data_IF_424006836624
#
_entry.id   IF_424006836624
#
_cell.length_a   1.000
_cell.length_b   1.000
_cell.length_c   1.000
_cell.angle_alpha   90.00
_cell.angle_beta   90.00
_cell.angle_gamma   90.00
#
_symmetry.space_group_name_H-M   'P 1'
#
loop_
_entity.id
_entity.type
_entity.pdbx_description
1 polymer ?
#
# COMPACT_ATOMS: atom_id res chain seq x y z
N UNK A 1 -26.21 31.83 -13.59
CA UNK A 1 -26.24 30.49 -14.49
C UNK A 1 -24.83 30.12 -14.40
N UNK A 2 -24.70 29.08 -14.04
CA UNK A 2 -23.03 28.54 -13.96
C UNK A 2 -23.56 27.34 -15.22
N UNK A 3 -22.77 27.53 -16.27
CA UNK A 3 -22.36 26.89 -17.22
C UNK A 3 -21.92 24.98 -16.65
N UNK A 4 -23.12 23.98 -17.20
CA UNK A 4 -22.26 22.99 -16.50
C UNK A 4 -20.77 22.51 -17.71
N UNK A 5 -19.84 22.51 -17.02
CA UNK A 5 -19.14 21.89 -17.80
C UNK A 5 -18.68 20.39 -17.62
N UNK A 6 -18.96 20.11 -19.05
CA UNK A 6 -18.74 18.65 -19.54
C UNK A 6 -17.60 18.00 -18.86
N UNK A 7 -18.29 16.92 -18.34
CA UNK A 7 -16.69 16.01 -18.15
C UNK A 7 -16.02 15.60 -19.31
N UNK A 8 -14.84 16.65 -19.80
CA UNK A 8 -14.38 16.29 -20.72
C UNK A 8 -13.05 15.73 -19.90
N UNK A 9 -12.92 14.12 -20.35
CA UNK A 9 -11.71 13.63 -20.20
C UNK A 9 -10.66 13.96 -20.74
N UNK A 10 -10.23 15.03 -21.11
CA UNK A 10 -9.19 15.60 -21.58
C UNK A 10 -8.27 16.24 -20.36
N UNK A 11 -7.32 15.33 -20.15
CA UNK A 11 -6.20 16.22 -19.39
C UNK A 11 -4.99 16.66 -19.55
N UNK A 12 -4.19 17.61 -19.49
CA UNK A 12 -3.52 18.18 -19.69
C UNK A 12 -2.16 17.30 -18.89
N UNK A 13 -1.32 16.00 -19.53
CA UNK A 13 -0.44 15.54 -18.86
C UNK A 13 1.04 15.64 -19.03
N UNK A 14 2.40 15.98 -18.12
CA UNK A 14 3.33 16.78 -18.06
C UNK A 14 4.24 15.21 -18.01
N UNK A 15 3.75 14.51 -19.12
CA UNK A 15 4.68 12.96 -19.32
C UNK A 15 6.42 13.68 -19.48
N UNK A 16 6.80 14.92 -19.56
CA UNK A 16 8.04 15.18 -19.06
C UNK A 16 8.31 16.89 -20.09
N UNK A 17 8.46 17.49 -18.84
CA UNK A 17 8.90 18.99 -18.85
C UNK A 17 10.21 18.85 -19.56
N UNK A 18 10.66 19.96 -20.44
CA UNK A 18 11.64 20.66 -20.97
C UNK A 18 12.13 21.65 -19.79
N UNK A 19 13.54 21.75 -19.88
CA UNK A 19 14.08 23.01 -18.97
C UNK A 19 13.82 23.87 -19.46
N UNK A 20 12.86 24.16 -20.93
CA UNK A 20 12.46 25.46 -21.40
C UNK A 20 10.45 25.28 -20.84
N UNK A 21 9.86 24.39 -20.79
CA UNK A 21 8.84 24.57 -19.75
C UNK A 21 7.86 24.20 -20.83
N UNK A 22 8.15 23.83 -22.20
CA UNK A 22 7.19 24.11 -23.40
C UNK A 22 6.77 22.79 -24.20
N UNK A 23 7.13 21.82 -23.49
CA UNK A 23 6.22 20.62 -24.28
C UNK A 23 4.88 20.48 -23.55
N UNK A 24 3.75 20.74 -23.47
CA UNK A 24 2.55 20.58 -22.99
C UNK A 24 1.72 19.89 -23.99
N UNK A 25 1.66 18.66 -24.28
CA UNK A 25 0.75 17.71 -24.88
C UNK A 25 -0.35 17.49 -24.36
N UNK A 26 -1.85 17.93 -24.86
CA UNK A 26 -3.10 17.54 -24.91
C UNK A 26 -3.46 15.84 -24.87
N UNK A 27 -3.64 15.37 -23.34
CA UNK A 27 -3.40 14.02 -23.51
C UNK A 27 -5.25 13.43 -23.24
N UNK A 28 -5.76 12.50 -23.86
CA UNK A 28 -6.85 11.99 -23.64
C UNK A 28 -6.64 10.67 -22.15
N UNK A 29 -7.13 11.16 -20.91
CA UNK A 29 -7.06 10.36 -20.54
C UNK A 29 -8.63 9.48 -20.14
N UNK A 30 -8.26 7.74 -20.08
CA UNK A 30 -9.45 6.83 -19.98
C UNK A 30 -8.83 5.61 -19.49
N UNK A 31 -9.94 4.72 -18.40
CA UNK A 31 -9.54 4.02 -17.86
C UNK A 31 -8.34 3.97 -17.17
N UNK A 32 -7.72 4.89 -16.42
CA UNK A 32 -6.38 5.79 -15.83
C UNK A 32 -5.49 5.47 -16.64
N UNK A 33 -5.34 5.36 -17.74
CA UNK A 33 -4.18 5.60 -18.67
C UNK A 33 -3.94 6.70 -19.41
N UNK A 34 -3.02 7.31 -20.13
CA UNK A 34 -3.25 7.92 -20.97
C UNK A 34 -3.30 7.56 -22.54
N UNK A 35 -3.79 7.86 -23.45
CA UNK A 35 -3.80 7.77 -24.66
C UNK A 35 -3.44 8.92 -26.07
N UNK A 36 -2.75 8.77 -26.66
CA UNK A 36 -2.04 9.65 -27.31
C UNK A 36 -2.14 8.97 -29.22
N UNK A 37 -2.10 9.83 -30.04
CA UNK A 37 -2.24 9.26 -31.65
C UNK A 37 -0.65 9.32 -32.31
N UNK A 38 -0.29 8.90 -33.00
CA UNK A 38 0.57 8.58 -33.49
C UNK A 38 1.25 10.12 -33.91
N UNK A 39 0.34 11.16 -34.48
CA UNK A 39 1.01 12.77 -34.54
C UNK A 39 1.53 12.98 -33.13
N UNK A 40 0.92 12.93 -32.00
CA UNK A 40 1.35 13.73 -30.84
C UNK A 40 2.57 12.54 -30.02
N UNK A 41 2.19 11.57 -30.29
CA UNK A 41 4.00 10.70 -30.50
C UNK A 41 5.27 11.26 -30.97
N UNK A 42 4.87 11.80 -32.06
CA UNK A 42 5.76 12.45 -33.00
C UNK A 42 6.36 13.77 -32.49
N UNK A 43 5.36 14.39 -32.12
CA UNK A 43 5.22 15.50 -30.99
C UNK A 43 6.47 15.42 -29.97
N UNK A 44 6.20 14.44 -28.92
CA UNK A 44 6.40 14.49 -27.69
C UNK A 44 8.19 13.62 -27.91
N UNK A 45 8.87 12.76 -28.79
CA UNK A 45 9.64 12.37 -28.86
C UNK A 45 10.54 13.35 -30.26
N UNK A 46 9.49 14.30 -30.61
CA UNK A 46 10.72 15.03 -31.84
C UNK A 46 11.22 14.33 -32.59
N UNK A 47 10.17 13.60 -33.41
CA UNK A 47 10.89 12.45 -34.49
C UNK A 47 9.94 12.54 -35.86
N UNK A 48 10.03 11.41 -36.54
CA UNK A 48 9.66 11.62 -38.05
C UNK A 48 8.47 10.33 -37.94
N UNK A 49 7.44 10.70 -39.04
CA UNK A 49 6.69 9.62 -38.57
C UNK A 49 6.85 8.04 -39.21
N UNK A 50 7.76 8.09 -40.39
CA UNK A 50 8.50 6.63 -40.00
C UNK A 50 9.11 6.11 -39.07
N UNK A 51 10.01 6.65 -38.19
CA UNK A 51 10.58 6.62 -36.96
C UNK A 51 9.15 5.81 -35.75
N UNK A 52 8.30 6.59 -35.91
CA UNK A 52 7.10 6.17 -34.74
C UNK A 52 6.59 4.72 -35.06
N UNK A 53 6.24 4.72 -36.58
CA UNK A 53 5.72 3.40 -37.39
C UNK A 53 6.48 2.48 -37.64
N UNK A 54 7.92 2.56 -37.39
CA UNK A 54 8.90 1.65 -37.81
C UNK A 54 9.36 0.93 -36.24
N UNK A 55 9.45 2.11 -34.90
CA UNK A 55 9.22 1.30 -33.59
C UNK A 55 8.10 0.65 -33.28
N UNK A 56 6.82 1.26 -33.62
CA UNK A 56 5.51 0.23 -33.37
C UNK A 56 5.22 -0.99 -33.76
N UNK A 57 5.86 -1.17 -35.06
CA UNK A 57 6.12 -2.40 -35.72
C UNK A 57 6.75 -3.10 -35.42
N UNK A 58 7.85 -2.88 -34.38
CA UNK A 58 9.28 -3.50 -34.49
C UNK A 58 8.49 -4.38 -32.95
N UNK A 59 7.87 -2.98 -31.83
CA UNK A 59 7.05 -3.42 -30.59
C UNK A 59 6.35 -4.98 -30.62
N UNK A 60 5.56 -4.86 -31.93
CA UNK A 60 4.49 -5.63 -32.09
C UNK A 60 5.32 -6.88 -32.94
N UNK A 61 6.48 -6.87 -33.51
CA UNK A 61 6.25 -8.19 -33.74
C UNK A 61 7.75 -8.91 -33.04
N UNK A 62 8.02 -8.18 -32.23
CA UNK A 62 8.91 -8.83 -31.20
C UNK A 62 7.97 -9.34 -30.06
N UNK A 63 6.92 -9.21 -29.88
CA UNK A 63 5.75 -9.68 -29.02
C UNK A 63 6.39 -8.80 -27.66
N UNK A 64 6.45 -7.66 -27.66
CA UNK A 64 6.87 -6.87 -26.31
C UNK A 64 5.32 -6.61 -25.72
N UNK A 65 4.80 -5.64 -26.91
CA UNK A 65 3.33 -5.47 -26.06
C UNK A 65 2.32 -6.35 -27.06
N UNK A 66 1.39 -6.35 -26.83
CA UNK A 66 0.31 -6.88 -27.59
C UNK A 66 -1.03 -5.75 -28.04
N UNK A 67 -0.87 -5.60 -29.31
CA UNK A 67 -1.65 -4.28 -30.16
C UNK A 67 -3.24 -4.42 -29.41
N UNK A 68 -3.75 -5.40 -29.29
CA UNK A 68 -5.04 -5.32 -28.90
C UNK A 68 -5.08 -4.58 -27.02
N UNK A 69 -4.19 -5.04 -26.50
CA UNK A 69 -4.19 -3.99 -25.32
C UNK A 69 -3.90 -3.21 -25.16
N UNK A 70 -2.77 -2.38 -26.04
CA UNK A 70 -2.51 -0.76 -26.42
C UNK A 70 -2.91 0.16 -27.59
N UNK A 71 -3.63 -0.64 -28.17
CA UNK A 71 -4.21 0.50 -29.64
C UNK A 71 -5.74 0.14 -29.65
N UNK A 72 -6.43 1.25 -29.44
CA UNK A 72 -7.49 1.23 -29.80
C UNK A 72 -8.27 3.18 -30.04
N UNK A 73 -9.12 2.33 -31.15
CA UNK A 73 -9.62 3.53 -31.97
C UNK A 73 -10.61 4.54 -31.60
N UNK A 74 -10.72 5.86 -31.29
CA UNK A 74 -11.20 6.67 -30.58
C UNK A 74 -11.86 7.44 -32.38
N UNK A 75 -12.95 7.63 -31.75
CA UNK A 75 -13.87 8.78 -33.02
C UNK A 75 -13.31 10.26 -32.81
N UNK A 76 -12.74 11.16 -33.65
CA UNK A 76 -12.40 12.11 -33.08
C UNK A 76 -13.03 13.42 -34.63
N UNK A 77 -13.45 14.52 -33.89
CA UNK A 77 -13.80 15.08 -34.82
C UNK A 77 -12.63 16.55 -35.84
N UNK A 78 -12.40 16.03 -36.94
CA UNK A 78 -11.30 17.01 -37.87
C UNK A 78 -11.95 18.33 -37.87
N UNK A 79 -10.84 19.22 -38.33
CA UNK A 79 -11.16 20.62 -38.53
C UNK A 79 -12.05 20.97 -39.20
N UNK A 80 -12.45 20.11 -40.86
CA UNK A 80 -13.04 20.27 -41.73
C UNK A 80 -14.29 19.39 -41.18
N UNK A 81 -14.77 19.22 -39.74
CA UNK A 81 -16.28 19.19 -38.96
C UNK A 81 -16.07 17.43 -39.66
N UNK A 82 -15.46 16.85 -40.05
CA UNK A 82 -15.85 15.31 -40.36
C UNK A 82 -15.02 14.51 -39.44
N UNK A 83 -15.97 13.25 -39.00
CA UNK A 83 -15.52 12.44 -37.95
C UNK A 83 -14.27 11.43 -38.57
N UNK A 84 -13.31 10.96 -37.84
CA UNK A 84 -12.42 9.94 -38.46
C UNK A 84 -12.21 9.02 -37.19
N UNK A 85 -12.22 7.72 -37.73
CA UNK A 85 -11.37 7.05 -36.48
C UNK A 85 -9.85 6.86 -36.53
N UNK A 86 -9.34 7.28 -35.25
CA UNK A 86 -7.89 7.67 -35.32
C UNK A 86 -7.19 6.35 -34.11
N UNK A 87 -6.13 6.13 -34.43
CA UNK A 87 -6.00 5.07 -33.53
C UNK A 87 -4.75 6.00 -32.18
N UNK A 88 -5.47 5.87 -31.53
CA UNK A 88 -4.48 5.52 -30.04
C UNK A 88 -3.74 4.75 -29.45
N UNK A 89 -2.91 5.38 -28.67
CA UNK A 89 -1.79 4.29 -28.09
C UNK A 89 -1.78 4.94 -26.65
N UNK A 90 -2.06 3.86 -26.03
CA UNK A 90 -1.47 4.06 -24.32
C UNK A 90 -0.34 4.09 -23.75
N UNK A 91 -0.47 4.37 -22.31
CA UNK A 91 0.86 4.48 -21.77
C UNK A 91 1.95 3.55 -21.69
N UNK A 92 2.14 1.96 -21.99
CA UNK A 92 2.70 1.32 -22.37
C UNK A 92 3.29 1.37 -23.56
N UNK A 93 2.52 1.75 -24.55
CA UNK A 93 3.12 2.20 -26.04
C UNK A 93 4.27 3.70 -26.23
N UNK A 94 3.75 4.68 -24.79
CA UNK A 94 4.01 5.28 -24.76
C UNK A 94 5.45 5.25 -24.41
N UNK A 95 5.94 4.35 -23.51
CA UNK A 95 6.90 3.95 -22.40
C UNK A 95 7.78 3.08 -23.11
N UNK A 96 7.52 2.39 -23.98
CA UNK A 96 8.40 1.36 -24.90
C UNK A 96 8.59 1.97 -26.31
N UNK A 97 8.22 3.03 -26.94
CA UNK A 97 9.02 3.94 -27.77
C UNK A 97 10.09 5.05 -27.11
N UNK A 98 9.89 5.31 -25.91
CA UNK A 98 10.78 6.02 -25.05
C UNK A 98 12.15 5.44 -24.65
N UNK A 99 11.72 4.49 -24.63
CA UNK A 99 13.01 3.40 -24.50
C UNK A 99 13.52 2.77 -25.87
N UNK A 100 12.95 3.00 -27.08
CA UNK A 100 14.00 2.56 -28.64
C UNK A 100 14.12 3.81 -29.20
N UNK A 101 13.52 4.73 -29.40
CA UNK A 101 13.54 6.10 -29.72
C UNK A 101 15.07 7.18 -29.44
N UNK A 102 15.55 7.18 -30.59
CA UNK A 102 17.44 7.91 -30.62
C UNK A 102 16.97 9.66 -30.90
N UNK A 103 16.24 10.53 -29.88
CA UNK A 103 15.89 11.33 -29.56
C UNK A 103 16.49 11.97 -28.32
N UNK A 104 17.10 13.17 -28.33
CA UNK A 104 17.29 14.10 -26.91
C UNK A 104 16.03 13.70 -26.08
N UNK A 105 15.07 14.17 -26.74
CA UNK A 105 13.71 14.15 -25.71
C UNK A 105 13.60 12.40 -25.40
N UNK A 106 14.17 11.66 -25.89
CA UNK A 106 13.61 10.03 -25.46
C UNK A 106 15.28 10.03 -24.62
N UNK A 107 16.08 10.85 -25.04
CA UNK A 107 17.40 10.68 -23.47
C UNK A 107 16.81 11.13 -22.56
N UNK A 108 16.52 12.58 -22.57
CA UNK A 108 15.75 12.77 -21.37
C UNK A 108 14.84 12.23 -20.53
N UNK A 109 13.90 11.45 -21.28
CA UNK A 109 13.04 10.84 -20.95
C UNK A 109 13.03 9.65 -19.92
N UNK A 110 14.53 8.70 -20.23
CA UNK A 110 14.95 7.47 -20.02
C UNK A 110 15.69 8.35 -18.51
N UNK A 111 16.51 8.98 -18.58
CA UNK A 111 16.85 9.82 -17.57
C UNK A 111 15.86 9.76 -16.07
N UNK A 112 14.77 10.48 -16.75
CA UNK A 112 13.95 10.93 -15.79
C UNK A 112 13.36 9.56 -15.13
N UNK A 113 12.89 8.49 -16.15
CA UNK A 113 12.41 7.20 -16.06
C UNK A 113 13.78 6.67 -14.80
N UNK A 114 14.53 6.43 -15.02
CA UNK A 114 15.71 5.90 -14.41
C UNK A 114 15.50 6.62 -13.26
N UNK A 115 16.04 7.73 -12.93
CA UNK A 115 15.53 8.68 -11.53
C UNK A 115 14.82 8.08 -10.49
N UNK A 116 13.58 8.28 -10.99
CA UNK A 116 12.03 7.65 -10.38
C UNK A 116 12.34 6.16 -10.24
N UNK A 117 12.62 4.97 -11.22
CA UNK A 117 13.13 3.80 -10.92
C UNK A 117 13.77 3.49 -9.93
N UNK A 118 15.14 4.17 -9.51
CA UNK A 118 16.29 4.29 -8.90
C UNK A 118 15.70 4.55 -7.68
N UNK A 119 14.85 5.49 -7.38
CA UNK A 119 13.96 6.63 -6.16
C UNK A 119 13.33 4.97 -5.50
N UNK A 120 11.96 4.64 -6.41
CA UNK A 120 11.39 3.32 -6.09
C UNK A 120 12.36 2.12 -5.31
N UNK A 121 13.06 2.03 -5.98
CA UNK A 121 14.04 0.70 -5.82
C UNK A 121 14.78 1.10 -4.38
N UNK A 122 15.25 1.98 -4.42
CA UNK A 122 16.03 2.16 -2.83
C UNK A 122 15.37 2.52 -1.91
N UNK A 123 13.92 3.46 -1.95
CA UNK A 123 13.25 3.84 -0.93
C UNK A 123 11.91 3.03 -0.58
N UNK A 124 11.53 2.67 -1.64
CA UNK A 124 10.27 1.74 -1.94
C UNK A 124 8.80 2.63 -2.49
N UNK A 125 9.49 3.76 -3.01
CA UNK A 125 7.91 4.27 -2.97
C UNK A 125 8.86 5.59 -3.83
N UNK A 126 8.08 6.32 -4.58
CA UNK A 126 8.51 7.22 -5.16
C UNK A 126 6.96 8.55 -5.80
N UNK A 127 7.43 9.81 -5.51
CA UNK A 127 6.15 10.27 -5.19
C UNK A 127 6.90 11.92 -5.73
N UNK A 128 5.08 12.62 -6.76
CA UNK A 128 4.91 13.83 -6.49
C UNK A 128 4.35 14.56 -5.87
N UNK A 129 5.28 15.11 -4.80
CA UNK A 129 5.10 16.07 -4.24
C UNK A 129 3.67 17.64 -4.57
N UNK A 130 4.01 18.31 -5.40
CA UNK A 130 3.55 19.44 -6.35
C UNK A 130 2.11 18.95 -7.05
N UNK A 131 1.97 17.92 -7.65
CA UNK A 131 0.75 17.35 -8.35
C UNK A 131 0.04 16.49 -7.01
N UNK A 132 0.47 16.15 -5.69
CA UNK A 132 -0.55 15.62 -4.23
C UNK A 132 -0.92 16.42 -3.47
N UNK A 133 0.03 17.82 -3.77
CA UNK A 133 -0.42 19.62 -2.77
C UNK A 133 -1.93 20.09 -3.82
N UNK A 134 -1.18 20.05 -5.27
CA UNK A 134 -1.98 20.73 -5.84
C UNK A 134 -3.50 20.31 -6.52
N UNK A 135 -4.37 20.81 -6.81
CA UNK A 135 -5.68 20.43 -7.57
C UNK A 135 -5.66 19.46 -8.53
N UNK A 136 -4.54 18.81 -8.80
CA UNK A 136 -4.15 17.90 -9.62
C UNK A 136 -4.44 16.92 -9.43
N UNK A 137 -4.13 16.26 -8.26
CA UNK A 137 -4.25 15.21 -7.49
C UNK A 137 -5.21 14.28 -7.23
N UNK A 138 -6.33 14.76 -7.56
CA UNK A 138 -7.49 14.32 -6.99
C UNK A 138 -7.68 13.77 -5.66
N UNK A 139 -8.35 12.63 -5.40
CA UNK A 139 -8.69 11.98 -4.55
C UNK A 139 -7.13 10.85 -3.77
N UNK A 140 -6.35 10.78 -4.47
CA UNK A 140 -4.81 10.05 -4.11
C UNK A 140 -4.13 10.52 -3.32
N UNK A 141 -4.15 11.73 -2.68
CA UNK A 141 -3.54 12.45 -1.04
C UNK A 141 -4.69 11.34 0.16
N UNK A 142 -5.70 11.19 -0.70
CA UNK A 142 -6.32 10.18 0.79
C UNK A 142 -5.97 8.99 0.77
N UNK A 143 -6.00 7.99 -0.57
CA UNK A 143 -5.54 6.72 -0.58
C UNK A 143 -3.97 7.02 0.49
N UNK A 144 -2.98 7.42 0.24
CA UNK A 144 -1.56 8.02 0.65
C UNK A 144 -1.70 7.89 1.91
N UNK A 145 -2.30 8.52 2.11
CA UNK A 145 -2.55 9.09 3.92
C UNK A 145 -2.98 7.25 4.86
N UNK A 146 -3.81 6.76 4.21
CA UNK A 146 -4.57 5.62 4.17
C UNK A 146 -3.33 4.73 3.88
N UNK A 147 -3.02 4.76 3.44
CA UNK A 147 -0.83 3.63 3.31
C UNK A 147 -0.22 3.91 3.99
N UNK A 148 0.35 5.12 4.47
CA UNK A 148 1.01 5.22 5.71
C UNK A 148 0.92 4.86 6.82
N UNK A 149 -0.95 5.62 7.27
CA UNK A 149 -0.87 4.89 8.47
C UNK A 149 -1.54 3.76 8.56
N UNK A 150 -1.62 3.08 7.86
CA UNK A 150 -1.94 1.20 7.61
C UNK A 150 0.12 0.83 7.82
N UNK A 151 1.04 1.11 7.25
CA UNK A 151 2.33 0.78 7.38
C UNK A 151 2.84 1.47 8.39
N UNK A 152 2.03 2.40 9.49
CA UNK A 152 2.34 2.94 10.64
C UNK A 152 1.83 2.26 12.08
N UNK A 153 0.83 1.42 11.43
CA UNK A 153 0.28 0.53 12.35
C UNK A 153 0.47 -0.87 12.19
N UNK A 154 1.04 -1.06 11.24
CA UNK A 154 1.74 -2.68 11.17
C UNK A 154 2.53 -2.56 12.17
N UNK A 155 2.61 -3.93 12.81
CA UNK A 155 3.11 -4.58 14.48
C UNK A 155 4.84 -4.16 14.52
N UNK A 156 5.10 -4.16 13.27
CA UNK A 156 7.20 -4.12 13.31
C UNK A 156 7.00 -2.46 13.63
N UNK A 157 6.62 -1.48 12.53
CA UNK A 157 6.51 -0.49 12.40
C UNK A 157 6.20 0.16 13.65
N UNK A 158 4.74 -0.05 14.34
CA UNK A 158 4.61 -0.04 15.75
C UNK A 158 5.68 -0.16 16.65
N UNK A 159 6.11 -1.59 16.65
CA UNK A 159 7.34 -2.13 17.66
C UNK A 159 8.17 -0.53 17.86
N UNK A 160 8.26 -0.57 16.86
CA UNK A 160 10.18 0.28 16.38
C UNK A 160 9.40 1.50 16.84
N UNK A 161 8.20 2.51 16.68
CA UNK A 161 7.93 3.81 17.59
C UNK A 161 7.73 3.35 18.61
N UNK A 162 7.54 2.67 19.14
CA UNK A 162 7.19 2.92 20.88
C UNK A 162 8.43 2.79 21.24
N UNK A 163 9.28 1.88 20.68
CA UNK A 163 11.32 1.70 21.30
C UNK A 163 11.53 3.05 21.02
N UNK A 164 11.22 3.78 20.05
CA UNK A 164 11.93 5.44 19.49
C UNK A 164 11.47 6.04 20.90
N UNK A 165 10.19 6.15 21.55
CA UNK A 165 9.63 6.74 22.43
C UNK A 165 10.05 6.23 23.82
N UNK A 166 10.36 4.96 24.30
CA UNK A 166 11.01 4.69 25.14
C UNK A 166 12.50 5.50 24.92
N UNK A 167 13.21 5.28 24.12
CA UNK A 167 14.91 5.78 23.82
C UNK A 167 15.05 7.10 24.65
N UNK A 168 13.75 8.15 24.35
CA UNK A 168 13.38 9.56 24.75
C UNK A 168 13.00 9.77 26.04
N UNK A 169 12.66 8.81 26.81
CA UNK A 169 12.08 8.51 28.42
C UNK A 169 13.18 8.51 29.34
N UNK A 170 12.94 9.47 30.01
CA UNK A 170 13.92 9.73 31.45
C UNK A 170 14.25 8.45 32.28
N UNK A 171 13.18 7.43 32.19
CA UNK A 171 13.80 6.16 32.78
C UNK A 171 13.98 5.36 31.88
N UNK A 172 14.70 5.65 30.57
CA UNK A 172 15.54 4.74 29.60
C UNK A 172 16.31 3.25 30.43
N UNK A 173 16.20 2.34 30.41
CA UNK A 173 17.30 1.09 30.64
C UNK A 173 17.29 0.37 29.54
N UNK A 174 18.36 -0.07 28.43
CA UNK A 174 18.48 -0.67 27.49
C UNK A 174 18.29 -2.16 27.84
N UNK A 175 18.95 -2.48 29.04
CA UNK A 175 18.80 -3.86 29.71
C UNK A 175 17.92 -4.43 30.18
N UNK A 176 16.56 -3.11 30.11
CA UNK A 176 15.46 -3.54 30.63
C UNK A 176 14.61 -4.59 29.38
N UNK A 177 13.37 -5.65 30.44
CA UNK A 177 12.37 -5.72 29.47
C UNK A 177 11.15 -4.98 29.82
N UNK A 178 11.37 -3.55 30.02
CA UNK A 178 10.43 -2.75 30.26
C UNK A 178 9.40 -1.93 28.64
N UNK A 179 10.50 -2.17 27.76
CA UNK A 179 9.89 -1.76 26.46
C UNK A 179 9.11 -2.91 25.73
N UNK A 180 9.64 -4.28 26.38
CA UNK A 180 8.67 -5.15 25.50
C UNK A 180 6.93 -4.49 26.41
N UNK A 181 6.89 -4.79 27.79
CA UNK A 181 5.94 -4.07 28.76
C UNK A 181 4.97 -3.52 27.89
N UNK A 182 5.92 -2.10 28.35
CA UNK A 182 5.45 -0.63 27.03
C UNK A 182 4.42 -0.98 25.69
N UNK A 183 5.16 -1.72 25.02
CA UNK A 183 4.70 -2.20 23.26
C UNK A 183 3.35 -2.76 23.88
N UNK A 184 3.62 -4.26 24.56
CA UNK A 184 2.06 -4.52 24.80
C UNK A 184 0.92 -3.91 25.39
N UNK A 185 1.01 -2.53 26.27
CA UNK A 185 0.56 -1.55 27.55
C UNK A 185 -0.36 -1.01 26.01
N UNK A 186 0.59 -0.63 24.80
CA UNK A 186 0.10 0.65 23.82
C UNK A 186 -0.72 0.14 22.98
N UNK A 187 -0.28 -1.03 22.72
CA UNK A 187 -1.10 -2.08 21.47
C UNK A 187 -2.31 -2.62 22.02
N UNK A 188 -2.17 -3.05 23.20
CA UNK A 188 -3.27 -3.42 24.01
C UNK A 188 -4.64 -2.51 24.21
N UNK A 189 -4.40 -1.22 24.21
CA UNK A 189 -4.69 0.10 24.65
C UNK A 189 -5.96 0.59 23.32
N UNK A 190 -4.78 0.66 22.36
CA UNK A 190 -5.08 1.35 20.92
C UNK A 190 -5.73 0.11 20.40
N UNK A 191 -5.85 -1.60 20.32
CA UNK A 191 -6.72 -2.21 19.53
C UNK A 191 -8.03 -2.14 20.54
N UNK A 192 -8.00 -1.92 22.07
CA UNK A 192 -9.21 -1.54 22.45
C UNK A 192 -10.12 -0.64 22.49
N UNK A 193 -9.41 0.57 22.38
CA UNK A 193 -9.67 1.71 22.27
C UNK A 193 -10.56 1.52 20.70
N UNK A 194 -10.26 1.36 19.81
CA UNK A 194 -10.63 0.80 18.09
C UNK A 194 -12.02 -0.06 17.95
N UNK A 195 -11.93 -1.20 18.97
CA UNK A 195 -12.98 -2.03 19.00
C UNK A 195 -13.55 -2.67 20.20
N UNK A 196 -12.92 -2.43 21.18
CA UNK A 196 -13.65 -2.80 22.52
C UNK A 196 -12.96 -4.51 22.82
N UNK A 197 -12.11 -5.05 22.36
CA UNK A 197 -11.23 -5.59 22.71
C UNK A 197 -9.32 -5.83 22.63
N UNK A 198 -8.66 -6.45 23.43
CA UNK A 198 -7.03 -6.48 23.40
C UNK A 198 -6.73 -7.22 22.22
N UNK A 199 -5.55 -7.38 21.55
CA UNK A 199 -5.05 -8.20 19.91
C UNK A 199 -5.35 -10.03 20.73
N UNK A 200 -5.26 -9.90 22.06
CA UNK A 200 -5.46 -11.46 22.16
C UNK A 200 -6.96 -12.09 22.06
N UNK A 201 -7.84 -11.14 22.27
CA UNK A 201 -8.83 -11.13 22.71
C UNK A 201 -9.34 -11.64 21.37
N UNK A 202 -9.26 -10.54 20.24
CA UNK A 202 -9.54 -10.44 18.98
C UNK A 202 -9.29 -11.61 17.92
N UNK A 203 -8.14 -12.49 18.14
CA UNK A 203 -7.60 -13.61 17.88
C UNK A 203 -8.09 -14.51 18.69
N UNK A 204 -8.84 -15.14 19.98
CA UNK A 204 -9.42 -16.00 20.48
C UNK A 204 -10.85 -16.04 20.03
N UNK A 205 -11.72 -14.75 19.68
CA UNK A 205 -12.73 -14.50 19.73
C UNK A 205 -12.93 -14.65 17.99
N UNK A 206 -12.22 -14.63 17.42
CA UNK A 206 -12.68 -14.77 15.54
C UNK A 206 -12.30 -15.72 15.00
N UNK A 207 -11.08 -16.38 15.52
CA UNK A 207 -10.31 -17.29 14.64
C UNK A 207 -11.49 -18.79 15.14
N UNK A 208 -12.05 -19.42 13.90
CA UNK A 208 -12.98 -19.70 13.63
C UNK A 208 -13.09 -20.95 12.50
N UNK A 209 -12.87 -21.99 12.49
CA UNK A 209 -12.34 -23.03 11.36
C UNK A 209 -13.71 -23.09 10.27
N UNK A 210 -15.09 -22.88 10.95
CA UNK A 210 -16.07 -22.94 10.07
C UNK A 210 -16.38 -21.75 9.31
N UNK A 211 -15.57 -20.56 9.58
CA UNK A 211 -15.96 -19.25 9.27
C UNK A 211 -14.80 -19.15 7.75
N UNK A 212 -15.23 -18.36 6.75
CA UNK A 212 -14.47 -18.30 5.40
C UNK A 212 -13.12 -17.31 6.07
N UNK A 213 -11.78 -18.53 5.55
CA UNK A 213 -10.65 -18.40 5.98
C UNK A 213 -10.50 -17.99 7.17
N UNK A 214 -11.36 -18.99 8.06
CA UNK A 214 -11.11 -19.34 9.54
C UNK A 214 -10.93 -17.69 10.68
N UNK A 215 -11.99 -16.71 9.95
CA UNK A 215 -12.44 -15.76 9.90
C UNK A 215 -11.70 -14.33 9.96
N UNK A 216 -10.15 -15.05 9.09
CA UNK A 216 -9.06 -13.88 8.62
C UNK A 216 -9.83 -13.07 7.51
N UNK A 217 -9.85 -11.59 7.86
CA UNK A 217 -10.46 -10.44 6.59
C UNK A 217 -9.00 -10.02 5.94
N UNK A 218 -7.55 -10.76 6.28
CA UNK A 218 -6.38 -10.25 5.15
C UNK A 218 -5.73 -10.99 5.75
N UNK A 219 -4.56 -11.94 4.82
CA UNK A 219 -3.37 -12.65 4.99
C UNK A 219 -2.91 -12.70 3.57
N UNK A 220 -1.52 -12.98 3.35
CA UNK A 220 -0.76 -13.28 2.30
C UNK A 220 -0.52 -14.47 1.50
N UNK A 221 -1.23 -14.64 0.06
CA UNK A 221 -1.29 -15.63 -0.81
C UNK A 221 -2.98 -15.82 -0.71
N UNK A 222 -3.26 -17.03 -1.27
CA UNK A 222 -4.58 -17.29 -1.65
C UNK A 222 -5.22 -17.76 -0.22
N UNK A 223 -4.54 -18.38 0.43
CA UNK A 223 -4.87 -18.91 1.84
C UNK A 223 -4.40 -18.62 2.67
N UNK A 224 -4.79 -18.50 4.22
CA UNK A 224 -4.33 -18.33 5.53
C UNK A 224 -3.16 -19.36 5.59
N UNK A 225 -1.96 -18.65 6.06
CA UNK A 225 -0.64 -19.78 6.76
C UNK A 225 -1.01 -19.46 7.90
N UNK A 226 0.04 -20.20 8.58
CA UNK A 226 0.78 -20.48 9.72
C UNK A 226 1.10 -19.04 10.36
N UNK A 227 1.26 -18.48 9.67
CA UNK A 227 2.19 -17.18 10.56
C UNK A 227 1.28 -16.09 10.42
N UNK A 228 -0.06 -16.36 9.22
CA UNK A 228 -1.25 -15.21 9.65
C UNK A 228 -2.02 -15.17 10.75
N UNK A 229 -2.51 -16.34 11.30
CA UNK A 229 -3.18 -16.98 12.20
C UNK A 229 -2.84 -15.95 13.93
N UNK A 230 -2.00 -15.46 13.94
CA UNK A 230 -1.03 -15.03 15.40
C UNK A 230 -1.30 -13.40 15.12
N UNK A 231 -1.76 -12.54 13.64
CA UNK A 231 -1.66 -11.55 13.76
C UNK A 231 -2.73 -10.99 13.95
N UNK A 232 -3.48 -9.92 14.92
CA UNK A 232 -4.91 -9.59 15.59
C UNK A 232 -5.48 -9.05 14.84
N UNK A 233 -4.59 -8.23 13.65
CA UNK A 233 -4.78 -6.74 12.61
C UNK A 233 -5.69 -7.97 11.62
N UNK A 234 -5.12 -8.95 11.21
CA UNK A 234 -6.02 -9.80 10.33
C UNK A 234 -7.48 -10.14 10.57
N UNK A 235 -8.00 -9.99 11.43
CA UNK A 235 -8.93 -10.67 12.00
C UNK A 235 -10.23 -9.32 12.06
N UNK A 236 -9.74 -7.62 11.77
CA UNK A 236 -10.17 -6.89 12.31
C UNK A 236 -11.08 -6.41 10.35
N UNK A 237 -11.94 -5.93 10.82
CA UNK A 237 -13.08 -5.48 9.64
C UNK A 237 -12.37 -4.01 8.96
N UNK A 238 -12.47 -3.40 7.76
CA UNK A 238 -11.94 -2.79 7.37
C UNK A 238 -12.07 -1.22 7.89
N UNK A 239 -13.55 -0.98 8.86
CA UNK A 239 -14.09 0.37 9.84
C UNK A 239 -12.47 -0.16 10.74
N UNK A 240 -12.77 -0.88 11.96
CA UNK A 240 -11.94 -0.90 12.63
C UNK A 240 -10.02 -1.06 12.19
N UNK A 241 -9.88 -1.52 11.10
CA UNK A 241 -8.36 -1.18 10.93
C UNK A 241 -8.50 0.87 10.59
N UNK A 242 -8.78 0.71 9.81
CA UNK A 242 -9.45 2.38 9.67
C UNK A 242 -9.30 3.04 11.09
N UNK A 243 -10.09 2.74 11.75
CA UNK A 243 -9.76 3.86 13.72
C UNK A 243 -8.81 3.38 14.11
N UNK A 244 -8.42 1.70 14.04
CA UNK A 244 -6.87 1.66 14.87
C UNK A 244 -5.49 2.73 14.27
N UNK A 245 -5.98 2.61 12.82
CA UNK A 245 -4.77 2.98 11.90
C UNK A 245 -4.84 4.90 12.33
N UNK A 246 -5.71 5.38 12.48
CA UNK A 246 -5.86 6.48 12.80
C UNK A 246 -5.54 7.02 14.53
N UNK A 247 -6.19 6.29 15.15
CA UNK A 247 -5.41 6.24 16.84
C UNK A 247 -3.84 6.19 16.87
N UNK A 248 -3.60 5.03 16.26
CA UNK A 248 -1.82 4.62 16.17
C UNK A 248 -1.36 5.78 15.73
N UNK A 249 -1.95 6.88 14.82
CA UNK A 249 -1.56 7.79 14.24
C UNK A 249 -1.09 9.34 14.67
N UNK A 250 -2.45 9.49 15.11
CA UNK A 250 -2.51 10.50 16.23
C UNK A 250 -1.98 10.31 17.64
N UNK A 251 -1.74 9.73 18.37
CA UNK A 251 -1.31 9.24 19.83
C UNK A 251 0.69 9.56 18.96
N UNK A 252 1.11 9.04 18.64
CA UNK A 252 2.49 8.76 17.97
C UNK A 252 2.95 10.30 17.44
N UNK A 253 2.03 11.18 16.64
CA UNK A 253 2.21 12.58 15.88
C UNK A 253 2.44 13.71 17.21
N UNK A 254 1.48 13.01 18.75
CA UNK A 254 0.93 14.10 20.00
C UNK A 254 2.69 13.68 20.82
N UNK A 255 3.14 12.57 20.54
CA UNK A 255 4.11 11.54 21.37
C UNK A 255 5.69 12.24 20.91
N UNK A 256 5.60 12.54 19.87
CA UNK A 256 6.81 12.90 18.75
C UNK A 256 6.98 14.50 19.28
N UNK A 257 5.84 14.89 19.39
CA UNK A 257 6.02 16.72 19.95
C UNK A 257 6.49 16.92 20.78
N UNK A 258 6.66 16.09 22.25
CA UNK A 258 6.86 15.78 23.31
C UNK A 258 8.40 15.94 23.12
N UNK A 259 8.91 14.81 22.15
CA UNK A 259 10.10 14.71 22.02
C UNK A 259 10.83 15.56 21.47
N UNK A 260 10.29 16.16 20.37
CA UNK A 260 10.90 17.34 19.54
C UNK A 260 10.92 18.46 20.13
N UNK A 261 10.08 18.78 21.48
CA UNK A 261 10.36 20.01 22.32
C UNK A 261 11.07 19.63 23.44
N UNK A 262 11.91 18.31 23.62
CA UNK A 262 12.69 18.24 24.90
C UNK A 262 12.24 17.65 25.89
N UNK A 263 10.66 18.04 26.19
CA UNK A 263 9.99 17.42 27.44
C UNK A 263 10.43 16.18 28.26
N UNK A 264 10.92 16.21 29.90
CA UNK A 264 11.45 15.26 30.35
C UNK A 264 9.82 14.36 30.55
N UNK A 265 10.10 13.00 30.07
CA UNK A 265 8.64 12.18 30.25
C UNK A 265 9.50 11.30 30.38
N UNK A 266 8.16 10.43 31.04
CA UNK A 266 8.55 8.78 31.60
C UNK A 266 7.48 8.23 31.27
N UNK A 267 8.06 6.77 31.14
CA UNK A 267 6.97 5.52 30.28
C UNK A 267 5.74 5.93 30.79
N UNK A 268 5.91 5.80 32.16
CA UNK A 268 4.16 6.15 32.76
C UNK A 268 3.50 7.54 32.28
N UNK A 269 4.10 8.81 31.77
CA UNK A 269 3.58 9.71 30.94
C UNK A 269 2.83 9.67 30.04
N UNK A 270 4.08 8.85 29.01
CA UNK A 270 3.41 8.33 27.82
C UNK A 270 1.86 7.37 28.24
N UNK A 271 1.95 6.23 28.82
CA UNK A 271 0.95 5.78 29.23
C UNK A 271 -0.72 6.42 29.28
N UNK A 272 -0.07 7.59 30.58
CA UNK A 272 -1.35 8.83 30.68
C UNK A 272 -1.48 9.40 29.43
N UNK A 273 -0.64 10.08 28.95
CA UNK A 273 -0.96 10.73 27.63
C UNK A 273 -1.81 9.51 26.74
N UNK A 274 -1.40 8.42 26.46
CA UNK A 274 -2.39 7.66 25.22
C UNK A 274 -4.00 7.82 25.81
N UNK A 275 -4.02 7.73 27.70
CA UNK A 275 -5.30 7.29 27.98
C UNK A 275 -5.95 8.56 27.92
N UNK A 276 -4.77 9.92 27.85
CA UNK A 276 -6.05 11.44 27.52
C UNK A 276 -6.34 11.41 26.41
N UNK A 277 -5.62 11.35 25.25
CA UNK A 277 -6.13 11.00 23.87
C UNK A 277 -6.92 10.32 23.04
N UNK A 278 -7.08 8.95 24.08
CA UNK A 278 -7.99 7.94 24.10
C UNK A 278 -9.13 8.66 24.19
N UNK A 279 -9.08 9.12 25.44
CA UNK A 279 -10.62 9.74 26.56
C UNK A 279 -11.16 10.94 25.51
N UNK A 280 -10.28 11.98 25.18
CA UNK A 280 -10.92 13.02 24.17
C UNK A 280 -11.60 12.51 22.99
N UNK A 281 -11.47 11.63 22.14
CA UNK A 281 -11.79 11.16 21.03
C UNK A 281 -13.20 9.92 21.74
N UNK A 282 -13.64 10.08 23.03
CA UNK A 282 -14.93 9.41 23.26
C UNK A 282 -14.25 7.94 22.92
N UNK A 283 -13.09 7.22 23.55
CA UNK A 283 -13.14 6.11 23.37
C UNK A 283 -12.86 5.38 24.71
N UNK A 284 -13.47 4.29 24.41
CA UNK A 284 -13.26 3.00 26.14
C UNK A 284 -11.39 2.65 26.08
N UNK A 285 -11.52 2.80 27.47
CA UNK A 285 -9.96 2.83 28.46
C UNK A 285 -10.48 1.21 28.38
N UNK A 286 -8.67 0.56 27.90
CA UNK A 286 -8.38 -0.94 28.45
C UNK A 286 -8.42 -0.80 30.25
N UNK A 287 -8.90 -1.04 31.20
CA UNK A 287 -8.29 -1.38 32.61
C UNK A 287 -7.38 -2.67 32.42
N UNK A 288 -6.19 -2.68 32.77
CA UNK A 288 -5.76 -4.04 32.89
C UNK A 288 -5.30 -4.85 32.09
N UNK A 289 -4.97 -5.61 32.00
CA UNK A 289 -4.38 -6.42 30.66
C UNK A 289 -5.48 -7.59 29.46
N UNK A 290 -6.78 -6.69 29.58
CA UNK A 290 -7.71 -8.18 28.71
C UNK A 290 -7.83 -9.27 30.12
N UNK A 291 -8.66 -10.26 29.05
CA UNK A 291 -9.68 -11.40 29.54
C UNK A 291 -8.35 -12.78 28.99
N UNK A 292 -8.02 -12.51 27.98
CA UNK A 292 -7.00 -13.50 27.52
C UNK A 292 -5.98 -13.06 27.04
N UNK A 293 -5.07 -14.16 27.69
CA UNK A 293 -3.52 -13.77 27.24
C UNK A 293 -3.26 -14.50 25.96
N UNK A 294 -1.89 -14.02 25.57
CA UNK A 294 -1.51 -14.12 24.16
C UNK A 294 -1.09 -15.63 24.04
N UNK A 295 -0.85 -16.06 25.01
CA UNK A 295 -0.75 -17.87 24.81
C UNK A 295 -2.04 -18.54 24.82
N UNK A 296 -3.13 -18.20 25.19
CA UNK A 296 -4.10 -19.05 24.89
C UNK A 296 -5.07 -18.91 23.80
N UNK A 297 -4.76 -16.85 23.22
CA UNK A 297 -5.39 -17.08 21.46
C UNK A 297 -4.57 -17.64 21.07
N UNK A 298 -3.30 -17.75 20.65
CA UNK A 298 -2.39 -18.48 19.94
C UNK A 298 -3.04 -19.89 19.71
N UNK A 299 -2.72 -20.26 20.87
CA UNK A 299 -3.18 -22.03 20.89
C UNK A 299 -4.59 -22.20 20.33
N UNK A 300 -5.61 -21.44 20.72
CA UNK A 300 -6.73 -21.70 19.77
C UNK A 300 -6.62 -21.49 18.09
N UNK A 301 -6.24 -20.43 18.02
CA UNK A 301 -5.81 -20.17 16.67
C UNK A 301 -5.20 -21.30 16.04
N UNK A 302 -4.18 -21.99 16.71
CA UNK A 302 -3.46 -23.06 15.67
C UNK A 302 -4.37 -24.08 15.92
N UNK A 303 -5.42 -24.56 16.82
CA UNK A 303 -6.43 -25.09 16.75
C UNK A 303 -7.47 -25.21 15.91
N UNK A 304 -7.81 -24.20 15.65
CA UNK A 304 -8.78 -23.45 14.30
C UNK A 304 -8.05 -24.09 13.13
N UNK A 305 -6.57 -23.33 12.78
CA UNK A 305 -6.19 -23.39 11.76
C UNK A 305 -6.29 -25.01 11.21
N UNK A 306 -5.72 -26.18 12.15
CA UNK A 306 -5.45 -27.33 12.16
C UNK A 306 -6.70 -28.05 11.10
N UNK A 307 -7.97 -27.73 12.32
CA UNK A 307 -9.90 -27.92 11.56
C UNK A 307 -9.80 -27.36 9.96
N UNK A 308 -8.91 -26.04 10.06
CA UNK A 308 -9.86 -25.54 8.73
C UNK A 308 -8.88 -26.08 7.95
N UNK A 309 -7.43 -26.80 7.50
CA UNK A 309 -6.33 -27.02 6.96
C UNK A 309 -6.88 -28.58 6.66
N UNK A 310 -8.44 -29.60 7.72
CA UNK A 310 -8.67 -31.15 7.35
C UNK A 310 -9.69 -30.56 6.30
N UNK A 311 -10.33 -29.55 6.03
CA UNK A 311 -11.69 -29.04 5.26
C UNK A 311 -11.29 -28.34 3.92
N UNK A 312 -10.09 -27.93 4.27
CA UNK A 312 -9.69 -27.11 2.80
C UNK A 312 -8.58 -27.77 2.10
N UNK A 313 -7.71 -28.84 2.81
CA UNK A 313 -6.59 -29.61 1.50
C UNK A 313 -7.44 -30.44 0.94
N UNK A 314 -6.65 -30.45 -0.21
CA UNK A 314 -7.39 -31.76 -1.16
C UNK A 314 -6.25 -32.95 -0.61
N UNK A 315 -7.10 -34.46 -0.68
CA UNK A 315 -6.64 -35.36 -0.43
C UNK A 315 -4.89 -35.39 -0.74
N UNK A 316 -4.43 -35.39 -1.83
CA UNK A 316 -3.20 -35.03 -2.49
C UNK A 316 -2.32 -34.28 -1.78
N UNK A 317 -2.77 -33.15 -1.80
CA UNK A 317 -2.11 -32.05 -0.43
C UNK A 317 -2.11 -32.81 0.88
N UNK A 318 -3.34 -33.61 1.48
CA UNK A 318 -2.95 -33.81 3.00
C UNK A 318 -2.17 -34.86 2.86
N UNK A 319 -1.56 -35.99 1.59
CA UNK A 319 -0.70 -37.12 1.10
C UNK A 319 0.64 -36.35 1.33
N UNK A 320 0.56 -35.64 0.93
CA UNK A 320 2.09 -34.90 0.71
C UNK A 320 2.25 -34.02 1.31
N UNK A 321 1.49 -33.44 2.60
CA UNK A 321 1.88 -32.69 3.85
C UNK A 321 2.37 -34.27 4.79
N UNK A 322 1.69 -34.79 4.98
CA UNK A 322 2.33 -36.05 5.78
C UNK A 322 3.12 -37.04 5.54
N UNK A 323 3.87 -37.06 4.27
CA UNK A 323 5.06 -37.40 3.46
C UNK A 323 6.12 -36.54 4.14
N UNK A 324 5.79 -35.02 4.12
CA UNK A 324 7.20 -34.46 4.68
C UNK A 324 6.85 -34.31 6.06
N UNK A 325 6.27 -34.62 6.78
CA UNK A 325 6.23 -34.50 8.43
C UNK A 325 6.65 -35.92 8.62
N UNK A 326 6.78 -36.82 7.67
CA UNK A 326 7.34 -38.77 8.10
C UNK A 326 8.92 -38.00 8.14
N UNK A 327 9.30 -37.71 7.12
CA UNK A 327 10.94 -37.72 6.75
C UNK A 327 11.64 -36.02 7.82
N UNK A 328 10.72 -35.54 8.04
CA UNK A 328 11.40 -34.21 9.22
C UNK A 328 11.23 -34.89 10.39
N UNK A 329 10.54 -36.05 10.58
CA UNK A 329 10.60 -36.75 12.03
C UNK A 329 11.94 -37.57 11.84
N UNK A 330 11.93 -38.47 10.66
CA UNK A 330 13.13 -38.86 10.60
C UNK A 330 14.56 -38.36 10.62
N UNK A 331 14.70 -37.47 10.13
CA UNK A 331 15.58 -36.20 10.30
C UNK A 331 16.47 -35.90 11.74
N UNK A 332 15.29 -35.89 12.65
CA UNK A 332 15.39 -35.07 13.97
C UNK A 332 15.89 -36.74 14.60
N UNK A 333 15.08 -37.53 14.29
CA UNK A 333 15.78 -38.99 14.64
C UNK A 333 17.65 -39.11 14.52
N UNK A 334 17.72 -38.83 13.52
CA UNK A 334 19.44 -38.51 13.51
C UNK A 334 20.74 -37.69 14.02
#
# INVERSE_FOLDING_TARGET
MADKVGNDEYGEILIYQTDDGDTNIEVKMQDETVWLTQQQLMQLYQCSKSNISEHIKHIFDEGELDKESVVRKFRTTASDGKNYNVDYYNLDMIISLGYRIKSVIATKFRQWATQRLKEYMIKGFTMDDDRLKGNGGGNYWKELLDRIRDIRSSEKVLYRQVLDLYATSVDYDPHSDESVRFFKIVQNKLHYAAHGHTAAEVIYLRADAEKPFMGLTSFSGELPALKDIGVAKNYLEENEIKILNNLVSGYFDLAEINAIEHKPMYMDDYVKQLDSVLSSGNRKLLIGSGSVSHKQAIDKAREEYRKYQETTLTPVEKAYLDSIKEVSKEVKRR
#
